data_IF_793809850473
#
_entry.id   IF_793809850473
#
_cell.length_a   1.000
_cell.length_b   1.000
_cell.length_c   1.000
_cell.angle_alpha   90.00
_cell.angle_beta   90.00
_cell.angle_gamma   90.00
#
_symmetry.space_group_name_H-M   'P 1'
#
loop_
_entity.id
_entity.type
_entity.pdbx_description
1 polymer ?
#
# COMPACT_ATOMS: atom_id res chain seq x y z
N UNK A 1 9.67 12.80 0.17
CA UNK A 1 10.47 12.57 1.03
C UNK A 1 10.66 10.91 1.66
N UNK A 2 11.72 10.80 1.45
CA UNK A 2 12.40 9.09 1.94
C UNK A 2 11.96 9.06 3.20
N UNK A 3 10.99 9.01 4.33
CA UNK A 3 10.90 8.73 5.76
C UNK A 3 11.65 7.44 5.89
N UNK A 4 12.79 8.00 6.63
CA UNK A 4 13.56 7.07 7.19
C UNK A 4 13.22 6.90 8.58
N UNK A 5 12.62 6.10 8.49
CA UNK A 5 11.78 5.60 10.11
C UNK A 5 11.86 4.12 10.08
N UNK A 6 13.17 3.50 10.15
CA UNK A 6 13.59 2.04 10.81
C UNK A 6 13.52 1.43 9.56
N UNK A 7 14.46 1.18 8.92
CA UNK A 7 14.69 -0.52 8.13
C UNK A 7 13.33 -1.24 7.40
N UNK A 8 13.01 0.20 6.55
CA UNK A 8 12.03 -0.33 5.43
C UNK A 8 11.69 1.02 5.02
N UNK A 9 11.56 0.52 3.75
CA UNK A 9 11.20 2.16 2.46
C UNK A 9 9.68 1.73 1.99
N UNK A 10 8.90 2.74 1.58
CA UNK A 10 7.90 2.95 1.13
C UNK A 10 7.74 3.94 0.26
N UNK A 11 6.94 3.55 -1.20
CA UNK A 11 7.11 4.52 -2.17
C UNK A 11 5.76 4.32 -2.81
N UNK A 12 5.24 4.99 -2.79
CA UNK A 12 3.56 5.27 -3.09
C UNK A 12 3.61 6.19 -4.92
N UNK A 13 3.14 5.84 -5.82
CA UNK A 13 2.90 6.49 -7.03
C UNK A 13 1.37 6.55 -7.11
N UNK A 14 0.69 7.70 -7.73
CA UNK A 14 -0.73 7.46 -8.16
C UNK A 14 -0.68 8.28 -9.51
N UNK A 15 -1.66 7.38 -10.04
CA UNK A 15 -2.08 8.22 -11.57
C UNK A 15 -3.48 8.15 -11.98
N UNK A 16 -3.90 8.66 -12.92
CA UNK A 16 -5.05 8.75 -13.32
C UNK A 16 -5.36 7.62 -14.11
N UNK A 17 -6.85 6.95 -13.89
CA UNK A 17 -6.73 5.78 -14.72
C UNK A 17 -8.44 5.58 -15.44
N UNK A 18 -8.87 4.75 -15.68
CA UNK A 18 -10.04 4.08 -15.50
C UNK A 18 -10.48 3.50 -14.53
N UNK A 19 -11.64 3.35 -13.71
CA UNK A 19 -12.35 2.68 -12.78
C UNK A 19 -13.01 1.27 -13.87
N UNK A 20 -12.92 0.38 -12.67
CA UNK A 20 -13.07 -1.06 -12.95
C UNK A 20 -14.51 -0.92 -13.91
N UNK A 21 -15.17 -1.24 -14.90
CA UNK A 21 -16.53 -1.97 -15.02
C UNK A 21 -17.22 -2.91 -14.21
N UNK A 22 -17.11 -3.08 -13.28
CA UNK A 22 -17.37 -3.77 -12.03
C UNK A 22 -17.58 -2.93 -10.80
N UNK A 23 -16.89 -2.19 -10.71
CA UNK A 23 -16.66 -1.17 -9.40
C UNK A 23 -16.83 0.11 -10.42
N UNK A 24 -17.37 1.13 -11.24
CA UNK A 24 -17.23 2.36 -11.77
C UNK A 24 -17.42 3.38 -10.82
N UNK A 25 -17.82 2.87 -9.35
CA UNK A 25 -17.87 4.05 -8.03
C UNK A 25 -16.63 3.68 -7.42
N UNK A 26 -15.77 3.38 -7.44
CA UNK A 26 -14.53 3.16 -6.60
C UNK A 26 -13.16 3.17 -7.84
N UNK A 27 -12.12 4.07 -6.95
CA UNK A 27 -10.46 4.06 -7.57
C UNK A 27 -10.09 2.34 -7.10
N UNK A 28 -8.78 2.50 -7.79
CA UNK A 28 -7.78 0.99 -7.37
C UNK A 28 -6.54 1.74 -6.32
N UNK A 29 -6.78 0.41 -5.05
CA UNK A 29 -5.40 0.78 -4.90
C UNK A 29 -4.46 -0.41 -4.59
N UNK A 30 -3.15 -0.46 -5.31
CA UNK A 30 -2.20 -1.94 -5.47
C UNK A 30 -1.32 -1.67 -4.11
N UNK A 31 -1.59 -2.43 -2.97
CA UNK A 31 -0.36 -2.56 -2.55
C UNK A 31 0.76 -4.17 -2.74
N UNK A 32 1.47 -3.77 -2.37
CA UNK A 32 2.98 -4.38 -2.84
C UNK A 32 4.23 -4.19 -1.42
N UNK A 33 4.29 -5.60 -0.72
CA UNK A 33 5.04 -5.67 -0.07
C UNK A 33 6.37 -6.78 -0.61
N UNK A 34 7.55 -6.10 -0.14
CA UNK A 34 8.98 -6.76 -0.64
C UNK A 34 9.94 -7.38 0.71
N UNK A 35 10.15 -8.40 1.07
CA UNK A 35 11.18 -8.83 1.89
C UNK A 35 12.31 -8.78 1.12
N UNK A 36 13.05 -8.39 1.79
CA UNK A 36 14.82 -8.69 1.05
C UNK A 36 15.56 -9.76 1.75
N UNK A 37 15.73 -10.92 0.82
CA UNK A 37 16.82 -11.34 1.67
C UNK A 37 17.64 -10.99 2.81
N UNK A 38 18.18 -9.76 2.32
CA UNK A 38 19.24 -9.50 3.30
C UNK A 38 18.66 -8.99 4.80
N UNK A 39 16.80 -8.83 4.73
CA UNK A 39 16.71 -9.10 5.92
C UNK A 39 16.41 -9.19 7.21
N UNK A 40 16.37 -10.86 6.96
CA UNK A 40 16.46 -11.79 8.01
C UNK A 40 17.03 -13.30 7.29
N UNK A 41 17.65 -14.27 7.76
CA UNK A 41 17.69 -15.54 6.96
C UNK A 41 16.73 -16.59 6.66
N UNK A 42 15.63 -15.89 7.58
CA UNK A 42 14.58 -16.61 7.40
C UNK A 42 13.58 -16.07 5.96
N UNK A 43 14.43 -15.06 5.62
CA UNK A 43 13.63 -14.48 4.20
C UNK A 43 14.32 -14.85 3.06
N UNK A 44 15.77 -15.23 3.34
CA UNK A 44 16.53 -16.42 2.01
C UNK A 44 15.42 -17.38 1.32
N UNK A 45 15.60 -17.54 -0.04
CA UNK A 45 15.01 -18.34 -0.69
C UNK A 45 13.13 -18.40 -1.04
N UNK A 46 12.70 -19.27 -0.51
CA UNK A 46 11.13 -19.20 -0.73
C UNK A 46 10.14 -18.59 0.46
N UNK A 47 11.25 -18.33 1.36
CA UNK A 47 10.33 -17.74 2.91
C UNK A 47 9.85 -16.52 2.55
N UNK A 48 10.91 -15.55 1.99
CA UNK A 48 10.52 -14.08 1.68
C UNK A 48 9.63 -13.62 1.09
N UNK A 49 9.10 -15.09 -0.05
CA UNK A 49 8.28 -14.65 -1.14
C UNK A 49 6.55 -14.81 -0.16
N UNK A 50 6.62 -15.72 0.14
CA UNK A 50 5.17 -16.11 1.06
C UNK A 50 4.89 -14.97 1.77
N UNK A 51 5.99 -14.63 2.80
CA UNK A 51 5.41 -13.76 4.05
C UNK A 51 5.90 -12.23 3.16
N UNK A 52 6.23 -12.21 2.24
CA UNK A 52 5.61 -11.06 1.05
C UNK A 52 4.52 -11.14 0.50
N UNK A 53 4.16 -12.06 0.57
CA UNK A 53 2.40 -12.33 -0.07
C UNK A 53 1.37 -11.71 0.73
N UNK A 54 2.00 -12.65 1.63
CA UNK A 54 0.79 -12.89 3.38
C UNK A 54 1.09 -11.09 3.29
N UNK A 55 1.40 -10.30 4.08
CA UNK A 55 1.50 -9.06 3.86
C UNK A 55 1.24 -8.26 3.29
N UNK A 56 1.30 -8.11 1.90
CA UNK A 56 0.32 -7.21 1.32
C UNK A 56 -0.89 -7.82 1.04
N UNK A 57 -1.15 -9.01 1.09
CA UNK A 57 -2.78 -9.51 0.81
C UNK A 57 -3.34 -8.83 2.85
N UNK A 58 -2.82 -9.13 3.94
CA UNK A 58 -3.02 -8.79 4.94
C UNK A 58 -3.39 -7.04 5.12
N UNK A 59 -2.19 -6.46 4.36
CA UNK A 59 -2.48 -4.82 4.22
C UNK A 59 -3.15 -4.48 3.42
N UNK A 60 -3.42 -5.07 2.39
CA UNK A 60 -4.96 -4.60 1.37
C UNK A 60 -6.16 -4.74 2.29
N UNK A 61 -6.32 -5.84 3.06
CA UNK A 61 -7.35 -6.52 4.11
C UNK A 61 -7.82 -5.04 4.85
N UNK A 62 -6.37 -4.69 5.90
CA UNK A 62 -6.43 -3.66 6.79
C UNK A 62 -7.00 -2.23 5.92
N UNK A 63 -6.30 -1.65 5.07
CA UNK A 63 -6.60 -0.32 3.95
C UNK A 63 -7.71 -0.36 3.45
N UNK A 64 -8.12 -1.28 3.01
CA UNK A 64 -9.59 -1.41 2.06
C UNK A 64 -11.02 -1.95 2.99
N UNK A 65 -10.61 -2.83 3.49
CA UNK A 65 -11.58 -3.40 4.33
C UNK A 65 -12.20 -3.12 5.40
N UNK A 66 -11.55 -2.30 6.71
CA UNK A 66 -11.55 -2.10 7.71
C UNK A 66 -12.42 -1.04 7.81
N UNK A 67 -13.85 -0.67 8.15
CA UNK A 67 -14.24 0.52 8.64
C UNK A 67 -13.74 1.21 9.22
N UNK A 68 -13.39 2.89 8.87
CA UNK A 68 -12.86 3.56 9.54
C UNK A 68 -11.29 3.73 10.01
N UNK A 69 -10.65 2.93 9.45
CA UNK A 69 -9.35 2.78 9.82
C UNK A 69 -8.23 3.10 8.47
N UNK A 70 -8.66 2.89 7.00
CA UNK A 70 -8.25 2.80 5.75
C UNK A 70 -8.78 3.60 4.22
N UNK A 71 -7.95 3.60 3.59
CA UNK A 71 -8.47 4.66 2.28
C UNK A 71 -9.68 4.52 1.49
N UNK A 72 -10.45 5.50 1.51
CA UNK A 72 -11.96 4.71 0.91
C UNK A 72 -12.03 5.04 -0.23
N UNK A 73 -11.73 3.78 -0.91
CA UNK A 73 -11.67 3.57 -2.71
C UNK A 73 -12.77 4.60 -3.65
N UNK A 74 -13.90 4.88 -2.70
CA UNK A 74 -14.96 5.72 -3.47
C UNK A 74 -14.62 7.60 -3.74
N UNK A 75 -13.78 7.70 -2.45
CA UNK A 75 -13.32 9.30 -2.68
C UNK A 75 -12.24 9.22 -3.37
N UNK A 76 -11.37 8.09 -4.05
CA UNK A 76 -10.30 8.14 -5.06
C UNK A 76 -10.95 8.56 -6.64
N UNK A 77 -12.52 8.73 -6.64
CA UNK A 77 -13.28 8.96 -8.17
C UNK A 77 -13.36 10.34 -8.58
N UNK A 78 -12.81 10.74 -9.22
CA UNK A 78 -12.84 11.77 -9.54
C UNK A 78 -14.05 12.44 -10.45
N UNK A 79 -14.15 11.43 -11.17
CA UNK A 79 -15.06 11.58 -12.52
C UNK A 79 -15.88 10.05 -12.34
N UNK A 80 -17.10 9.63 -11.95
CA UNK A 80 -17.85 8.53 -11.86
C UNK A 80 -18.11 7.60 -13.10
N UNK A 81 -17.57 6.36 -13.22
CA UNK A 81 -17.16 5.83 -14.53
C UNK A 81 -16.44 5.97 -15.64
N UNK A 82 -15.75 7.60 -15.22
CA UNK A 82 -14.79 8.09 -16.15
C UNK A 82 -13.41 7.92 -15.83
N UNK A 83 -13.15 8.82 -14.62
CA UNK A 83 -11.86 8.90 -14.16
C UNK A 83 -11.32 8.43 -12.87
N UNK A 84 -10.56 7.50 -12.24
CA UNK A 84 -10.34 7.26 -10.99
C UNK A 84 -8.91 7.44 -10.61
N UNK A 85 -8.20 7.72 -9.33
CA UNK A 85 -7.55 7.58 -9.47
C UNK A 85 -6.72 5.78 -8.88
N UNK A 86 -6.00 5.83 -9.57
CA UNK A 86 -5.17 4.41 -9.41
C UNK A 86 -3.87 4.85 -8.54
N UNK A 87 -3.98 4.19 -7.51
CA UNK A 87 -1.99 4.19 -6.10
C UNK A 87 -1.49 3.12 -6.08
N UNK A 88 -0.36 3.38 -6.35
CA UNK A 88 0.52 1.53 -6.20
C UNK A 88 1.37 2.12 -5.12
N UNK A 89 1.19 1.33 -4.29
CA UNK A 89 2.04 1.48 -2.75
C UNK A 89 2.98 0.34 -3.19
N UNK A 90 4.24 0.22 -3.30
CA UNK A 90 5.38 -0.29 -2.91
C UNK A 90 6.31 -0.63 -1.19
N UNK A 91 6.22 -1.51 -0.55
CA UNK A 91 7.00 -1.18 0.90
C UNK A 91 8.46 -2.29 1.18
N UNK A 92 9.57 -2.07 0.80
CA UNK A 92 10.73 -2.95 1.11
C UNK A 92 10.48 -2.92 2.64
N UNK A 93 11.01 -4.21 3.03
CA UNK A 93 11.34 -4.85 4.34
C UNK A 93 12.70 -4.92 4.16
N UNK A 94 13.72 -4.49 5.03
CA UNK A 94 15.06 -4.27 4.96
C UNK A 94 16.04 -4.81 5.91
N UNK A 95 14.94 -5.51 7.12
CA UNK A 95 15.67 -5.78 8.10
C UNK A 95 14.37 -5.83 9.01
N UNK A 96 13.86 -7.24 9.76
CA UNK A 96 12.92 -7.24 11.07
C UNK A 96 12.97 -7.65 11.95
N UNK A 97 12.86 -5.94 13.21
CA UNK A 97 12.97 -6.34 14.60
C UNK A 97 11.53 -6.03 15.21
N UNK A 98 10.51 -6.52 15.03
CA UNK A 98 9.30 -6.43 15.21
C UNK A 98 7.98 -6.51 14.69
N UNK A 99 6.68 -5.91 14.70
CA UNK A 99 5.28 -6.29 14.03
C UNK A 99 5.41 -5.78 12.57
N UNK A 100 5.80 -6.40 11.73
CA UNK A 100 5.93 -5.58 10.50
C UNK A 100 4.47 -4.59 10.18
N UNK A 101 3.34 -5.59 9.94
CA UNK A 101 1.86 -5.43 9.52
C UNK A 101 1.90 -3.73 10.64
N UNK A 102 2.29 -3.30 11.85
CA UNK A 102 1.74 -2.16 12.43
C UNK A 102 2.88 -1.18 11.91
N UNK A 103 4.12 -1.17 11.27
CA UNK A 103 4.95 -0.74 11.12
C UNK A 103 4.72 0.02 9.49
N UNK A 104 4.63 -1.44 9.07
CA UNK A 104 3.98 -1.04 7.26
C UNK A 104 2.19 -0.37 7.32
N UNK A 105 1.44 -0.97 8.56
CA UNK A 105 0.53 0.29 8.13
C UNK A 105 0.38 1.51 8.94
N UNK A 106 1.12 2.24 9.49
CA UNK A 106 1.97 3.35 9.64
C UNK A 106 1.82 4.26 8.83
N UNK A 107 3.06 3.36 7.64
CA UNK A 107 3.30 3.73 6.96
C UNK A 107 2.88 4.29 5.59
N UNK A 108 1.65 3.69 5.37
CA UNK A 108 0.52 4.01 4.31
C UNK A 108 0.07 4.72 4.57
N UNK A 109 -0.52 4.93 6.12
CA UNK A 109 -1.36 5.89 7.16
C UNK A 109 -0.89 7.48 6.66
N UNK A 110 0.49 7.44 6.28
CA UNK A 110 1.33 8.85 6.40
C UNK A 110 0.28 9.71 5.98
N UNK A 111 0.45 10.62 5.94
CA UNK A 111 0.05 11.96 5.08
C UNK A 111 0.58 12.57 4.23
N UNK A 112 1.65 11.50 3.45
CA UNK A 112 2.08 11.94 1.83
C UNK A 112 1.11 11.44 1.27
N UNK A 113 0.55 10.05 0.92
CA UNK A 113 -0.75 9.41 0.51
C UNK A 113 -1.66 9.98 0.01
N UNK A 114 -2.18 10.92 0.98
CA UNK A 114 -3.73 11.94 1.34
C UNK A 114 -3.07 13.48 0.41
N UNK A 115 -1.90 13.78 0.38
CA UNK A 115 -1.09 15.48 -0.28
C UNK A 115 -1.52 15.28 -1.61
N UNK A 116 -1.80 14.07 -2.10
CA UNK A 116 -1.72 14.12 -3.86
C UNK A 116 -3.16 13.88 -3.90
N UNK A 117 -4.17 13.76 -3.27
CA UNK A 117 -5.74 13.28 -3.20
C UNK A 117 -6.24 15.17 -2.96
N UNK A 118 -5.54 15.44 -2.41
CA UNK A 118 -5.94 17.05 -1.61
C UNK A 118 -5.76 18.26 -3.13
N UNK A 119 -4.57 17.68 -3.47
CA UNK A 119 -3.99 19.20 -4.58
C UNK A 119 -4.90 18.94 -5.73
N UNK A 120 -5.88 18.26 -6.25
CA UNK A 120 -6.31 18.21 -7.30
C UNK A 120 -8.29 18.39 -7.10
#
# INVERSE_FOLDING_TARGET
MDLMAGKWFSKSQAELGKPSSLQPDKGKVAIHVNCSPSAAPMFEGRGGKELSTELSVALQHCLLGAKGAGIDLSSLIVAEGKICWDFYIDCLVVCSDGNLLDALGSAIKSRELMSHISCA
#
